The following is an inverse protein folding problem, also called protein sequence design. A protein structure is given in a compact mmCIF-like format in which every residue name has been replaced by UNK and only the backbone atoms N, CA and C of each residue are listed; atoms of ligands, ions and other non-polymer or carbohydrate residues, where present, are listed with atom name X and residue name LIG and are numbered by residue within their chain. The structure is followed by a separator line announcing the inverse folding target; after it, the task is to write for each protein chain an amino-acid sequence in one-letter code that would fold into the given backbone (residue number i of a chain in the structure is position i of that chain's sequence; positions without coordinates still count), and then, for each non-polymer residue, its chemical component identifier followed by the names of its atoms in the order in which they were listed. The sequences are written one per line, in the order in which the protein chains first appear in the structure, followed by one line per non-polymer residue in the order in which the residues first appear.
data_IF_827289278894
#
_entry.id   IF_827289278894
#
_cell.length_a   1.000
_cell.length_b   1.000
_cell.length_c   1.000
_cell.angle_alpha   90.00
_cell.angle_beta   90.00
_cell.angle_gamma   90.00
#
_symmetry.space_group_name_H-M   'P 1'
#
loop_
_entity.id
_entity.type
_entity.pdbx_description
1 polymer ?
#
# COMPACT_ATOMS: atom_id res chain seq x y z
N UNK A 1 41.25 12.94 2.78
CA UNK A 1 40.30 14.05 2.67
C UNK A 1 38.84 13.55 3.40
N UNK A 2 38.48 13.48 4.66
CA UNK A 2 37.87 12.98 5.58
C UNK A 2 36.31 13.58 4.71
N UNK A 3 35.63 13.29 4.01
CA UNK A 3 33.94 12.92 3.97
C UNK A 3 33.33 12.80 5.26
N UNK A 4 32.58 13.72 5.59
CA UNK A 4 31.92 13.64 7.12
C UNK A 4 30.56 12.63 6.85
N UNK A 5 31.33 11.41 7.38
CA UNK A 5 30.23 10.29 7.54
C UNK A 5 29.27 10.25 8.60
N UNK A 6 28.57 11.51 9.15
CA UNK A 6 27.99 11.30 10.47
C UNK A 6 26.49 11.53 10.43
N UNK A 7 26.08 11.36 8.97
CA UNK A 7 24.41 12.32 8.65
C UNK A 7 23.82 10.51 8.21
N UNK A 8 24.22 9.60 7.90
CA UNK A 8 23.56 8.61 6.71
C UNK A 8 23.13 7.27 7.99
N UNK A 9 22.62 7.68 8.94
CA UNK A 9 22.03 6.31 9.81
C UNK A 9 20.87 7.37 10.54
N UNK A 10 19.84 7.11 9.78
CA UNK A 10 18.45 7.52 10.62
C UNK A 10 17.56 6.71 9.40
N UNK A 11 17.67 5.52 9.43
CA UNK A 11 16.11 4.62 8.95
C UNK A 11 16.42 3.14 9.69
N UNK A 12 17.54 2.83 10.98
CA UNK A 12 17.14 1.64 11.22
C UNK A 12 17.23 1.37 12.40
N UNK A 13 15.56 1.53 13.22
CA UNK A 13 14.99 1.31 14.22
C UNK A 13 13.68 2.16 14.81
N UNK A 14 12.46 1.91 13.64
CA UNK A 14 11.79 2.51 14.62
C UNK A 14 10.82 1.98 15.56
N UNK A 15 11.16 2.36 16.76
CA UNK A 15 10.65 1.52 17.91
C UNK A 15 9.17 1.95 18.12
N UNK A 16 8.57 1.01 18.79
CA UNK A 16 7.29 0.78 19.02
C UNK A 16 6.54 2.36 19.49
N UNK A 17 7.46 2.83 20.13
CA UNK A 17 7.04 4.02 20.62
C UNK A 17 7.18 5.25 20.06
N UNK A 18 7.71 5.38 18.96
CA UNK A 18 7.66 5.85 18.08
C UNK A 18 7.38 6.21 16.59
N UNK A 19 6.24 5.17 16.42
CA UNK A 19 5.25 4.94 15.53
C UNK A 19 4.07 4.58 15.81
N UNK A 20 4.19 2.99 16.86
CA UNK A 20 2.64 2.72 17.17
C UNK A 20 1.90 3.39 18.24
N UNK A 21 2.69 3.70 19.36
CA UNK A 21 2.19 4.86 20.52
C UNK A 21 1.47 6.15 19.67
N UNK A 22 1.97 6.70 19.03
CA UNK A 22 1.61 8.10 18.51
C UNK A 22 0.37 7.61 17.29
N UNK A 23 0.68 6.36 16.66
CA UNK A 23 -0.80 6.11 15.74
C UNK A 23 -1.68 5.46 16.48
N UNK A 24 -1.66 4.43 17.48
CA UNK A 24 -2.58 4.19 18.60
C UNK A 24 -3.27 4.98 18.87
N UNK A 25 -2.43 6.48 20.38
CA UNK A 25 -3.31 7.41 20.73
C UNK A 25 -3.36 8.23 19.75
N UNK A 26 -2.99 8.64 18.60
CA UNK A 26 -3.91 9.41 18.21
C UNK A 26 -5.31 9.01 17.45
N UNK A 27 -5.13 7.58 16.72
CA UNK A 27 -6.40 7.49 16.32
C UNK A 27 -7.15 7.34 17.57
N UNK A 28 -7.26 7.07 18.43
CA UNK A 28 -8.33 6.45 19.84
C UNK A 28 -8.85 8.36 20.12
N UNK A 29 -7.65 9.33 20.28
CA UNK A 29 -7.93 10.77 20.52
C UNK A 29 -9.11 11.26 19.80
N UNK A 30 -8.95 11.03 18.63
CA UNK A 30 -9.66 11.18 17.37
C UNK A 30 -11.16 10.51 17.65
N UNK A 31 -11.37 9.57 17.62
CA UNK A 31 -12.35 8.40 17.59
C UNK A 31 -13.09 8.87 19.25
N UNK A 32 -12.31 8.94 20.23
CA UNK A 32 -13.05 9.67 21.89
C UNK A 32 -13.50 11.38 21.87
N UNK A 33 -12.95 11.88 20.93
CA UNK A 33 -13.79 13.24 20.55
C UNK A 33 -14.67 12.73 19.75
N UNK A 34 -14.93 12.43 18.19
CA UNK A 34 -16.10 11.85 17.19
C UNK A 34 -17.21 11.26 18.54
N UNK A 35 -17.00 10.28 19.75
CA UNK A 35 -18.08 10.10 20.25
C UNK A 35 -18.74 10.59 21.13
N UNK A 36 -17.99 11.96 21.63
CA UNK A 36 -18.71 13.00 22.39
C UNK A 36 -19.41 14.01 21.36
N UNK A 37 -19.51 13.75 20.26
CA UNK A 37 -19.86 14.73 19.40
C UNK A 37 -21.13 14.11 18.52
N UNK A 38 -22.24 14.74 18.91
CA UNK A 38 -23.66 14.21 18.20
C UNK A 38 -23.39 14.97 17.22
N UNK A 39 -23.23 15.50 16.18
CA UNK A 39 -23.32 15.57 14.86
C UNK A 39 -22.29 15.08 13.85
N UNK A 40 -21.60 14.68 14.63
CA UNK A 40 -20.68 13.26 13.77
C UNK A 40 -21.52 11.43 13.85
N UNK A 41 -22.06 11.33 12.61
CA UNK A 41 -22.99 10.57 12.27
C UNK A 41 -22.23 9.10 11.80
N UNK A 42 -20.92 9.37 11.02
CA UNK A 42 -19.57 8.71 10.65
C UNK A 42 -18.30 8.70 10.81
N UNK A 43 -17.45 7.74 10.77
CA UNK A 43 -16.29 7.58 11.01
C UNK A 43 -15.56 6.95 9.92
N UNK A 44 -15.03 7.05 8.74
CA UNK A 44 -14.18 6.50 8.04
C UNK A 44 -13.11 6.56 8.31
N UNK A 45 -12.27 5.16 8.42
CA UNK A 45 -10.80 5.17 8.85
C UNK A 45 -10.19 5.02 7.95
N UNK A 46 -8.96 5.43 7.56
CA UNK A 46 -7.47 5.14 6.39
C UNK A 46 -6.75 4.40 7.12
N UNK A 47 -7.12 2.50 6.80
CA UNK A 47 -6.39 1.39 7.01
C UNK A 47 -5.04 0.95 6.16
N UNK A 48 -4.66 0.11 6.16
CA UNK A 48 -3.24 -0.19 5.52
C UNK A 48 -3.63 -1.78 4.81
N UNK A 49 -2.94 -2.15 3.61
CA UNK A 49 -2.96 -3.52 3.30
C UNK A 49 -2.34 -4.15 4.46
N UNK A 50 -1.68 -3.58 5.06
CA UNK A 50 -0.58 -4.27 6.03
C UNK A 50 -1.42 -4.90 7.59
N UNK A 51 -2.78 -3.95 8.26
CA UNK A 51 -3.65 -4.91 8.66
C UNK A 51 -4.03 -6.27 8.24
N UNK A 52 -3.64 -6.73 6.95
CA UNK A 52 -4.53 -8.06 6.47
C UNK A 52 -3.16 -9.06 6.35
N UNK A 53 -2.30 -8.27 5.50
CA UNK A 53 -1.27 -8.86 4.66
C UNK A 53 -0.17 -9.57 5.99
N UNK A 54 -0.06 -9.30 7.12
CA UNK A 54 1.32 -10.21 7.82
C UNK A 54 0.47 -11.18 8.52
N UNK A 55 0.33 -12.19 8.07
CA UNK A 55 0.12 -13.54 8.75
C UNK A 55 0.51 -14.71 8.20
N UNK A 56 0.07 -16.05 8.84
CA UNK A 56 0.20 -16.95 8.38
C UNK A 56 -0.35 -17.88 7.66
N UNK A 57 -1.39 -16.90 6.66
CA UNK A 57 -2.16 -17.63 5.59
C UNK A 57 -1.04 -18.04 4.22
N UNK A 58 -1.16 -18.89 3.53
CA UNK A 58 -0.39 -19.93 2.65
C UNK A 58 -0.55 -18.32 1.40
N UNK A 59 0.27 -17.62 0.99
CA UNK A 59 0.10 -16.88 -0.55
C UNK A 59 0.24 -17.33 -1.54
N UNK A 60 -0.14 -18.30 -2.10
CA UNK A 60 -0.56 -19.16 -3.05
C UNK A 60 -0.93 -18.25 -4.08
N UNK A 61 -0.74 -18.75 -5.48
CA UNK A 61 -1.53 -18.00 -6.67
C UNK A 61 -3.03 -18.48 -6.55
N UNK A 62 -3.41 -19.16 -5.54
CA UNK A 62 -4.50 -20.07 -5.60
C UNK A 62 -5.23 -19.05 -4.05
N UNK A 63 -4.58 -18.40 -3.63
CA UNK A 63 -5.09 -17.42 -1.91
C UNK A 63 -5.93 -16.19 -3.18
N UNK A 64 -6.91 -15.44 -2.54
CA UNK A 64 -7.75 -14.97 -2.89
C UNK A 64 -8.24 -13.94 -1.25
N UNK A 65 -7.37 -12.41 -1.52
CA UNK A 65 -6.95 -11.86 -0.16
C UNK A 65 -8.56 -11.36 -0.57
N UNK A 66 -9.48 -11.28 0.77
CA UNK A 66 -10.27 -10.59 1.24
C UNK A 66 -10.42 -9.95 2.68
N UNK A 67 -11.32 -8.80 2.83
CA UNK A 67 -11.89 -7.97 4.11
C UNK A 67 -11.96 -9.07 5.32
N UNK A 68 -11.98 -10.55 5.01
CA UNK A 68 -11.64 -11.49 6.18
C UNK A 68 -10.80 -11.72 6.57
N UNK A 69 -9.63 -11.27 6.00
CA UNK A 69 -8.04 -11.66 6.51
C UNK A 69 -7.96 -10.13 7.53
N UNK A 70 -6.84 -11.04 8.65
CA UNK A 70 -6.29 -9.90 9.57
C UNK A 70 -4.81 -10.49 9.82
N UNK A 71 -4.25 -9.38 9.98
CA UNK A 71 -2.91 -9.73 10.73
C UNK A 71 -2.69 -9.90 11.69
N UNK A 72 -1.64 -10.97 11.73
CA UNK A 72 -1.16 -11.93 13.02
C UNK A 72 -0.53 -10.74 14.06
N UNK A 73 -0.60 -10.63 15.33
CA UNK A 73 0.02 -9.36 15.88
C UNK A 73 1.65 -10.21 16.41
N UNK A 74 1.57 -11.62 16.28
CA UNK A 74 2.82 -11.85 16.47
C UNK A 74 3.93 -11.90 15.47
N UNK A 75 3.70 -11.90 14.35
CA UNK A 75 4.64 -11.98 13.20
C UNK A 75 4.56 -10.44 12.94
N UNK A 76 3.55 -9.28 13.46
CA UNK A 76 3.71 -8.08 13.39
C UNK A 76 5.04 -7.31 14.30
N UNK A 77 5.07 -8.17 14.93
CA UNK A 77 5.65 -7.98 16.12
C UNK A 77 7.26 -8.15 16.15
N UNK A 78 7.56 -9.38 15.15
CA UNK A 78 8.79 -10.19 14.74
C UNK A 78 9.11 -8.98 13.61
N UNK A 79 8.10 -8.68 12.88
CA UNK A 79 8.96 -8.26 11.48
C UNK A 79 9.20 -6.52 12.04
N UNK A 80 8.77 -6.08 13.33
CA UNK A 80 8.97 -4.83 13.49
C UNK A 80 10.50 -4.23 13.51
N UNK A 81 11.80 -5.32 13.95
CA UNK A 81 13.25 -5.46 13.71
C UNK A 81 13.90 -5.52 13.36
N UNK A 82 13.41 -5.79 12.02
CA UNK A 82 14.22 -6.14 10.17
C UNK A 82 14.39 -5.81 9.27
N UNK A 83 14.68 -3.98 9.46
CA UNK A 83 15.54 -3.62 7.81
C UNK A 83 16.17 -4.47 7.27
N UNK A 84 15.03 -4.95 6.28
CA UNK A 84 15.67 -5.65 5.48
C UNK A 84 16.75 -4.82 4.26
N UNK A 85 18.17 -4.69 4.06
CA UNK A 85 19.11 -4.20 2.98
C UNK A 85 18.26 -3.99 1.40
N UNK A 86 17.69 -5.66 1.18
CA UNK A 86 16.94 -5.86 -0.01
C UNK A 86 15.66 -5.94 0.07
N UNK A 87 14.65 -5.14 -1.15
CA UNK A 87 13.00 -5.31 -1.27
C UNK A 87 12.82 -6.79 -2.06
N UNK A 88 12.40 -7.30 -1.40
CA UNK A 88 11.73 -8.38 -1.70
C UNK A 88 10.89 -8.95 -2.68
N UNK A 89 10.96 -9.78 -4.15
CA UNK A 89 10.41 -9.55 -4.87
C UNK A 89 9.04 -10.52 -4.61
N UNK A 90 8.41 -9.47 -3.73
CA UNK A 90 6.73 -10.08 -3.21
C UNK A 90 5.99 -8.42 -3.96
N UNK A 91 4.82 -9.63 -4.70
CA UNK A 91 4.03 -8.82 -4.92
C UNK A 91 3.06 -8.64 -3.31
N UNK A 92 2.65 -6.59 -4.24
CA UNK A 92 2.07 -5.74 -3.49
C UNK A 92 0.74 -5.34 -3.65
N UNK A 93 -0.23 -5.36 -3.35
CA UNK A 93 -1.49 -4.41 -3.93
C UNK A 93 -0.91 -3.28 -4.19
N UNK A 94 -1.44 -2.77 -5.65
CA UNK A 94 -1.66 -1.19 -6.52
C UNK A 94 -3.02 -0.84 -6.27
N UNK A 95 -3.43 0.23 -6.27
CA UNK A 95 -4.46 1.07 -6.28
C UNK A 95 -3.97 2.49 -6.54
N UNK A 96 -5.01 3.23 -7.65
CA UNK A 96 -4.57 4.70 -8.08
C UNK A 96 -5.20 5.62 -6.55
N UNK A 97 -4.69 6.62 -6.39
CA UNK A 97 -5.36 7.80 -5.49
C UNK A 97 -6.45 8.23 -5.66
N UNK A 98 -7.28 8.37 -6.38
CA UNK A 98 -8.69 8.67 -6.85
C UNK A 98 -9.25 7.86 -6.45
N UNK A 99 -9.29 6.18 -6.93
CA UNK A 99 -9.76 5.37 -6.20
C UNK A 99 -10.68 5.12 -4.86
N UNK A 100 -9.06 5.88 -4.07
CA UNK A 100 -9.05 5.54 -3.03
C UNK A 100 -9.98 6.87 -2.33
N UNK A 101 -9.74 8.04 -2.55
CA UNK A 101 -10.68 9.04 -2.38
C UNK A 101 -12.12 8.65 -2.35
N UNK A 102 -12.23 8.54 -3.89
CA UNK A 102 -13.58 8.02 -4.37
C UNK A 102 -14.60 7.01 -3.45
N UNK A 103 -13.40 6.17 -2.73
CA UNK A 103 -14.02 4.34 -1.99
C UNK A 103 -14.24 5.53 -0.75
N UNK A 104 -13.46 6.48 -0.37
CA UNK A 104 -13.77 7.09 1.27
C UNK A 104 -15.31 7.99 1.01
N UNK A 105 -15.07 8.86 0.05
CA UNK A 105 -16.52 9.53 -0.30
C UNK A 105 -17.61 8.29 -0.20
N UNK A 106 -17.44 7.28 -1.09
CA UNK A 106 -18.74 6.56 -0.92
C UNK A 106 -18.93 5.77 -0.19
N UNK A 107 -18.11 5.64 0.87
CA UNK A 107 -17.78 4.89 2.45
C UNK A 107 -18.61 5.54 3.20
N UNK A 108 -18.42 7.41 3.42
CA UNK A 108 -19.40 8.25 3.84
C UNK A 108 -21.06 8.34 3.24
N UNK A 109 -21.05 8.68 2.39
CA UNK A 109 -22.51 8.76 1.41
C UNK A 109 -23.37 7.67 1.60
N UNK A 110 -22.90 6.17 1.11
CA UNK A 110 -23.39 5.35 0.95
C UNK A 110 -23.84 4.79 2.82
N UNK A 111 -26.16 4.45 2.65
CA UNK A 111 -25.61 4.33 4.30
C UNK A 111 -25.50 3.04 4.60
N UNK A 112 -25.52 1.75 3.46
CA UNK A 112 -25.24 0.48 3.05
C UNK A 112 -23.69 0.23 3.70
N UNK A 113 -23.11 1.34 3.83
CA UNK A 113 -21.42 1.16 3.45
C UNK A 113 -20.91 0.78 4.88
N UNK A 114 -20.59 -0.70 5.28
CA UNK A 114 -20.78 -1.47 6.65
C UNK A 114 -19.06 -1.93 6.41
N UNK A 115 -18.33 -2.17 7.88
CA UNK A 115 -17.21 -3.03 7.74
C UNK A 115 -15.86 -2.41 6.96
N UNK A 116 -15.24 -3.58 6.75
CA UNK A 116 -13.84 -2.78 6.10
C UNK A 116 -14.33 -2.63 4.58
N UNK A 117 -13.17 -2.22 3.47
CA UNK A 117 -12.94 -2.53 2.32
C UNK A 117 -11.46 -2.55 2.08
N UNK A 118 -11.56 -3.48 1.09
CA UNK A 118 -10.09 -3.80 0.54
C UNK A 118 -10.35 -2.93 -0.81
N UNK A 119 -9.31 -2.04 -1.00
CA UNK A 119 -9.29 -1.14 -2.29
C UNK A 119 -7.38 -0.82 -2.45
N UNK A 120 -7.89 -2.56 -3.71
CA UNK A 120 -6.63 -2.63 -4.37
C UNK A 120 -7.60 -2.94 -5.64
N UNK A 121 -6.56 -2.50 -6.82
CA UNK A 121 -6.91 -3.04 -8.11
C UNK A 121 -6.57 -4.35 -8.84
N UNK A 122 -5.27 -4.49 -8.40
CA UNK A 122 -4.24 -6.14 -8.77
C UNK A 122 -3.44 -6.15 -7.85
N UNK A 123 -2.99 -7.38 -7.44
CA UNK A 123 -1.18 -7.23 -7.45
C UNK A 123 -0.48 -7.30 -8.18
N UNK A 124 0.83 -6.61 -7.67
CA UNK A 124 2.03 -6.88 -8.81
C UNK A 124 3.33 -6.61 -8.21
N UNK A 125 4.24 -7.43 -8.69
CA UNK A 125 5.25 -6.90 -8.29
C UNK A 125 6.46 -5.98 -8.86
N UNK A 126 7.38 -5.25 -8.52
CA UNK A 126 8.09 -4.37 -9.15
C UNK A 126 8.28 -4.73 -10.67
N UNK A 127 8.65 -6.13 -10.78
CA UNK A 127 9.17 -6.57 -12.18
C UNK A 127 7.55 -6.30 -12.84
N UNK A 128 6.62 -6.24 -12.64
CA UNK A 128 5.62 -6.11 -13.80
C UNK A 128 5.28 -5.20 -13.29
N UNK A 129 5.61 -3.97 -13.45
CA UNK A 129 5.76 -2.75 -12.92
C UNK A 129 6.60 -2.20 -14.60
N UNK A 130 8.00 -2.80 -13.94
CA UNK A 130 8.80 -2.23 -14.60
C UNK A 130 8.51 -2.54 -16.13
N UNK A 131 7.88 -3.52 -16.70
CA UNK A 131 7.50 -3.88 -18.19
C UNK A 131 6.16 -3.03 -18.24
N UNK A 132 5.19 -3.02 -17.58
CA UNK A 132 4.56 -1.56 -17.93
C UNK A 132 4.82 -0.07 -18.40
N UNK A 133 6.10 -0.11 -17.18
CA UNK A 133 6.41 0.89 -18.01
C UNK A 133 7.57 0.92 -19.02
N UNK A 134 8.31 0.11 -18.96
CA UNK A 134 9.07 -0.41 -20.78
C UNK A 134 7.94 0.14 -22.20
N UNK A 135 6.83 -0.45 -21.87
CA UNK A 135 5.88 -0.59 -22.62
C UNK A 135 5.15 0.64 -22.91
N UNK A 136 4.90 1.54 -21.95
CA UNK A 136 4.55 2.82 -21.44
C UNK A 136 5.97 4.36 -21.93
N UNK A 137 6.89 3.54 -21.76
CA UNK A 137 8.09 4.88 -22.41
C UNK A 137 9.28 4.18 -22.49
N UNK A 138 9.22 3.22 -24.00
CA UNK A 138 10.38 2.44 -23.89
C UNK A 138 12.08 3.28 -24.41
N UNK A 139 11.47 4.59 -24.28
CA UNK A 139 12.80 6.06 -24.28
C UNK A 139 13.71 5.77 -23.44
N UNK A 140 12.69 5.79 -21.90
CA UNK A 140 13.58 5.69 -20.57
C UNK A 140 14.23 3.94 -19.88
N UNK A 141 15.60 4.49 -19.78
CA UNK A 141 16.29 3.06 -18.86
C UNK A 141 15.98 2.82 -18.20
N UNK A 142 15.38 1.69 -17.44
CA UNK A 142 14.90 0.94 -16.75
C UNK A 142 15.95 -0.23 -16.56
N UNK A 143 15.60 -0.73 -15.35
CA UNK A 143 17.02 -1.79 -14.88
C UNK A 143 16.53 -3.29 -15.06
N UNK A 144 18.02 -3.48 -15.75
CA UNK A 144 17.25 -5.43 -16.47
C UNK A 144 17.20 -6.45 -15.36
N UNK A 145 17.69 -6.29 -13.99
CA UNK A 145 18.00 -7.22 -13.44
C UNK A 145 17.36 -7.00 -11.94
N UNK A 146 16.46 -7.97 -11.74
CA UNK A 146 15.54 -8.02 -10.40
C UNK A 146 16.92 -8.66 -8.88
N UNK A 147 16.85 -7.82 -8.05
CA UNK A 147 18.15 -8.00 -6.89
C UNK A 147 17.79 -9.69 -6.81
N UNK A 148 16.89 -10.20 -6.80
CA UNK A 148 16.50 -11.69 -6.31
C UNK A 148 16.18 -12.39 -7.82
N UNK A 149 16.99 -13.91 -7.60
CA UNK A 149 16.78 -14.46 -8.50
C UNK A 149 15.34 -16.06 -8.03
N UNK A 150 14.87 -15.70 -6.86
CA UNK A 150 13.75 -16.58 -6.59
C UNK A 150 12.93 -16.92 -7.76
N UNK A 151 12.00 -18.48 -7.70
CA UNK A 151 11.06 -18.27 -8.93
C UNK A 151 10.12 -17.57 -8.71
N UNK A 152 9.92 -17.13 -9.66
CA UNK A 152 8.28 -16.79 -9.96
C UNK A 152 7.11 -17.18 -9.22
N UNK A 153 6.94 -16.86 -8.16
CA UNK A 153 5.50 -17.46 -7.76
C UNK A 153 4.67 -16.28 -8.18
N UNK A 154 4.01 -17.00 -8.72
CA UNK A 154 2.67 -16.29 -9.36
C UNK A 154 2.09 -15.30 -8.21
N UNK A 155 1.27 -14.05 -8.81
CA UNK A 155 0.53 -12.98 -8.03
C UNK A 155 -0.12 -13.91 -7.43
N UNK A 156 -0.48 -13.44 -6.10
CA UNK A 156 -1.71 -13.66 -5.07
C UNK A 156 -2.99 -12.99 -5.92
N UNK A 157 -4.24 -13.13 -6.12
CA UNK A 157 -5.45 -12.61 -6.37
C UNK A 157 -5.95 -11.70 -4.96
N UNK A 158 -6.84 -10.89 -5.14
CA UNK A 158 -7.55 -10.10 -4.67
C UNK A 158 -9.19 -10.08 -5.00
N UNK A 159 -9.86 -9.91 -4.12
CA UNK A 159 -11.09 -10.38 -4.09
C UNK A 159 -11.82 -8.37 -3.29
N UNK A 160 -12.11 -7.77 -4.56
CA UNK A 160 -12.18 -6.22 -4.63
C UNK A 160 -14.13 -5.80 -4.57
N UNK A 161 -14.48 -7.30 -5.07
CA UNK A 161 -16.11 -7.21 -5.04
C UNK A 161 -17.27 -6.41 -4.28
N UNK A 162 -16.51 -6.31 -2.81
CA UNK A 162 -17.09 -5.66 -2.42
C UNK A 162 -17.31 -4.19 -2.72
N UNK A 163 -15.51 -3.55 -2.58
CA UNK A 163 -15.70 -2.39 -3.00
C UNK A 163 -16.57 -1.88 -4.12
N UNK A 164 -16.26 -2.85 -5.10
CA UNK A 164 -17.31 -2.50 -6.32
C UNK A 164 -18.58 -2.26 -6.11
N UNK A 165 -19.49 -3.41 -5.35
CA UNK A 165 -20.79 -3.18 -4.94
C UNK A 165 -20.84 -1.64 -4.06
N UNK A 166 -19.68 -1.46 -3.98
CA UNK A 166 -20.54 0.11 -3.14
C UNK A 166 -20.25 0.88 -3.91
N UNK A 167 -19.79 0.75 -5.45
CA UNK A 167 -19.69 1.66 -6.30
C UNK A 167 -18.30 2.32 -6.87
N UNK A 168 -17.38 1.71 -6.15
CA UNK A 168 -15.67 2.06 -6.60
C UNK A 168 -15.41 1.31 -8.20
N UNK A 169 -15.19 2.12 -8.89
CA UNK A 169 -14.29 2.29 -9.63
C UNK A 169 -13.25 1.84 -9.88
N UNK A 170 -12.20 0.96 -10.66
CA UNK A 170 -10.62 0.84 -10.24
C UNK A 170 -10.02 1.16 -11.25
N UNK A 171 -8.90 2.09 -11.59
CA UNK A 171 -8.11 2.30 -12.27
C UNK A 171 -6.82 1.17 -12.51
N UNK A 172 -7.36 0.90 -13.90
CA UNK A 172 -6.09 0.40 -14.22
C UNK A 172 -5.03 0.51 -14.21
N UNK A 173 -4.04 -0.52 -13.34
CA UNK A 173 -3.03 0.10 -13.11
C UNK A 173 -1.44 0.66 -14.00
N UNK A 174 -2.06 0.50 -15.55
CA UNK A 174 -1.30 0.70 -16.49
C UNK A 174 -1.47 2.65 -16.41
N UNK A 175 -2.65 2.81 -16.41
CA UNK A 175 -3.18 4.13 -16.59
C UNK A 175 -2.73 4.89 -14.72
N UNK A 176 -2.71 4.01 -13.63
CA UNK A 176 -2.19 4.47 -12.81
C UNK A 176 -0.76 4.72 -12.58
N UNK A 177 0.36 3.86 -13.18
CA UNK A 177 1.76 4.26 -13.42
C UNK A 177 1.92 5.44 -14.38
N UNK A 178 1.17 5.49 -15.78
CA UNK A 178 1.20 6.24 -16.94
C UNK A 178 1.00 7.89 -15.79
N UNK A 179 0.05 8.16 -15.04
CA UNK A 179 -0.23 9.23 -14.17
C UNK A 179 0.50 9.70 -13.74
N UNK A 180 1.08 8.56 -12.83
CA UNK A 180 2.74 8.97 -11.45
C UNK A 180 3.30 9.14 -12.64
N UNK A 181 4.33 8.63 -13.43
CA UNK A 181 4.91 9.15 -14.45
C UNK A 181 5.10 10.58 -15.01
N UNK A 182 3.78 10.99 -15.28
CA UNK A 182 3.44 12.13 -15.78
C UNK A 182 3.84 13.38 -14.87
N UNK A 183 2.73 12.89 -13.81
CA UNK A 183 3.35 14.01 -12.39
C UNK A 183 4.54 14.12 -11.74
N UNK A 184 5.66 13.48 -11.51
CA UNK A 184 7.00 13.23 -11.74
C UNK A 184 7.31 14.17 -12.46
N UNK A 185 7.39 14.00 -14.17
CA UNK A 185 7.93 14.76 -14.55
C UNK A 185 7.33 16.11 -14.73
N UNK A 186 6.60 16.69 -15.21
CA UNK A 186 5.74 18.29 -14.18
C UNK A 186 6.30 18.60 -13.24
N UNK A 187 6.61 17.49 -12.39
CA UNK A 187 7.17 18.41 -10.92
C UNK A 187 8.90 18.34 -10.74
N UNK A 188 9.17 17.67 -12.28
CA UNK A 188 10.82 18.25 -12.16
C UNK A 188 11.76 17.22 -11.35
N UNK A 189 11.02 15.99 -10.88
CA UNK A 189 11.99 14.69 -10.28
C UNK A 189 12.24 14.03 -11.67
N UNK A 190 12.17 14.15 -12.80
CA UNK A 190 13.07 13.19 -13.61
C UNK A 190 13.78 14.45 -13.90
N UNK A 191 15.47 14.06 -13.80
CA UNK A 191 16.14 15.01 -14.85
C UNK A 191 16.35 13.73 -16.08
N UNK A 192 16.17 14.65 -17.22
CA UNK A 192 16.88 14.27 -18.57
C UNK A 192 17.95 13.41 -18.34
N UNK A 193 18.43 12.46 -18.57
CA UNK A 193 19.82 12.12 -18.83
C UNK A 193 20.53 12.44 -19.75
#
# INVERSE_FOLDING_TARGET
MEVNARRSVYLYLIRCEELLDPALKGTLNVLGSCAKTPSVKRVIITSSEAAIAFNCNPRTSDAVIDESWWADADMCREHQGTGSETYGNTAYGWVHVKDVVDAHVLAYEKPEANGRYYIVERCARPFDLVEILRELYPHLKFPEKTADRKPLVENYKVNTEKAKKLGVSFTPLKQALKDTVESLKEKGFFKEA
#
